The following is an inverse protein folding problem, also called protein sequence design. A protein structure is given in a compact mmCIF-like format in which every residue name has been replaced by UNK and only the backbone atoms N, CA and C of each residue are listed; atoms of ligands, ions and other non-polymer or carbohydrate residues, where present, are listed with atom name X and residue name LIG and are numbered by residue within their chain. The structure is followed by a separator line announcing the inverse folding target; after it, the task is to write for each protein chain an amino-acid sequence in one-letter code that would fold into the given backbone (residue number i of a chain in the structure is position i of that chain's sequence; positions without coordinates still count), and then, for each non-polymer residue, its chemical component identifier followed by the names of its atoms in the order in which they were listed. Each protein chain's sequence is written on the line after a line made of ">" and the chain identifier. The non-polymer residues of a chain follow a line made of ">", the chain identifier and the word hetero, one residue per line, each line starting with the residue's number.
data_IF_722397997354
#
_entry.id   IF_722397997354
#
_cell.length_a   1.000
_cell.length_b   1.000
_cell.length_c   1.000
_cell.angle_alpha   90.00
_cell.angle_beta   90.00
_cell.angle_gamma   90.00
#
_symmetry.space_group_name_H-M   'P 1'
#
loop_
_entity.id
_entity.type
_entity.pdbx_description
1 polymer ?
#
# COMPACT_ATOMS: atom_id res chain seq x y z
N UNK A 1 -20.45 5.99 -8.13
CA UNK A 1 -20.09 5.24 -8.81
C UNK A 1 -19.06 6.21 -9.93
N UNK A 2 -17.82 5.54 -10.06
CA UNK A 2 -17.03 6.73 -11.06
C UNK A 2 -17.80 6.51 -12.55
N UNK A 3 -17.66 8.00 -13.21
CA UNK A 3 -18.29 7.87 -14.27
C UNK A 3 -17.35 7.72 -15.31
N UNK A 4 -16.82 6.54 -15.54
CA UNK A 4 -15.19 6.74 -16.36
C UNK A 4 -15.43 5.97 -17.94
N UNK A 5 -14.85 6.59 -18.74
CA UNK A 5 -14.74 5.73 -20.07
C UNK A 5 -13.58 4.48 -19.48
N UNK A 6 -14.30 3.46 -20.26
CA UNK A 6 -13.99 1.95 -20.47
C UNK A 6 -12.57 1.80 -21.05
N UNK A 7 -11.53 1.21 -19.87
CA UNK A 7 -10.14 1.60 -20.34
C UNK A 7 -9.27 2.59 -19.60
N UNK A 8 -9.93 3.66 -19.26
CA UNK A 8 -9.42 4.69 -18.67
C UNK A 8 -8.40 4.39 -17.76
N UNK A 9 -8.35 4.11 -16.80
CA UNK A 9 -7.66 3.70 -15.60
C UNK A 9 -6.45 2.75 -16.67
N UNK A 10 -6.37 1.59 -17.06
CA UNK A 10 -5.73 0.82 -17.90
C UNK A 10 -4.67 2.01 -18.56
N UNK A 11 -5.40 2.75 -19.52
CA UNK A 11 -4.43 3.70 -20.24
C UNK A 11 -3.46 4.68 -19.30
N UNK A 12 -4.02 4.74 -18.06
CA UNK A 12 -3.22 5.29 -16.51
C UNK A 12 -1.98 4.56 -16.40
N UNK A 13 -2.08 3.47 -16.56
CA UNK A 13 -1.05 1.98 -16.32
C UNK A 13 0.35 1.79 -17.26
N UNK A 14 -0.60 2.36 -18.68
CA UNK A 14 0.55 1.92 -19.59
C UNK A 14 1.69 2.67 -19.53
N UNK A 15 2.67 1.72 -19.40
CA UNK A 15 4.31 1.93 -18.97
C UNK A 15 4.47 2.77 -17.49
N UNK A 16 3.36 1.88 -16.77
CA UNK A 16 3.81 2.16 -15.36
C UNK A 16 5.10 1.60 -14.69
N UNK A 17 5.38 1.88 -13.48
CA UNK A 17 6.73 1.45 -12.65
C UNK A 17 6.46 -0.05 -11.53
N UNK A 18 5.08 -0.56 -12.14
CA UNK A 18 4.89 -1.82 -11.25
C UNK A 18 6.39 -2.56 -11.14
N UNK A 19 5.93 -3.15 -9.72
CA UNK A 19 7.45 -3.64 -9.06
C UNK A 19 6.57 -5.18 -8.06
N UNK A 20 7.37 -5.99 -8.68
CA UNK A 20 7.38 -7.37 -7.93
C UNK A 20 7.90 -7.96 -6.82
N UNK A 21 8.25 -7.84 -5.94
CA UNK A 21 8.64 -8.51 -4.79
C UNK A 21 9.12 -9.86 -4.43
N UNK A 22 10.36 -10.43 -4.02
CA UNK A 22 9.95 -11.70 -3.16
C UNK A 22 10.32 -11.63 -2.34
N UNK A 23 9.52 -11.77 -0.76
CA UNK A 23 9.97 -11.30 0.79
C UNK A 23 9.38 -13.07 1.36
N UNK A 24 10.83 -13.65 1.42
CA UNK A 24 11.20 -14.12 2.85
C UNK A 24 11.53 -14.12 3.88
N UNK A 25 10.42 -13.96 4.83
CA UNK A 25 10.69 -14.38 6.59
C UNK A 25 11.00 -15.49 7.22
N UNK A 26 12.35 -15.50 7.31
CA UNK A 26 12.71 -16.72 8.18
C UNK A 26 12.40 -16.88 9.11
N UNK A 27 11.88 -18.70 9.37
CA UNK A 27 11.98 -19.02 10.81
C UNK A 27 13.15 -18.33 12.08
N UNK A 28 12.01 -18.39 12.90
CA UNK A 28 12.69 -17.78 14.00
C UNK A 28 12.93 -18.51 15.24
N UNK A 29 13.99 -19.04 16.24
CA UNK A 29 14.01 -19.55 17.16
C UNK A 29 14.18 -18.96 18.52
N UNK A 30 14.94 -17.89 18.58
CA UNK A 30 15.08 -16.88 19.67
C UNK A 30 13.71 -16.29 20.13
N UNK A 31 14.21 -16.08 21.26
CA UNK A 31 13.09 -15.35 21.84
C UNK A 31 12.09 -13.59 21.07
N UNK A 32 11.03 -13.47 20.72
CA UNK A 32 10.41 -12.60 20.19
C UNK A 32 10.91 -11.35 21.02
N UNK A 33 11.52 -10.14 21.01
CA UNK A 33 11.05 -9.18 21.80
C UNK A 33 9.84 -8.34 21.65
N UNK A 34 9.54 -7.50 22.68
CA UNK A 34 8.66 -7.38 22.96
C UNK A 34 7.94 -5.80 21.71
N UNK A 35 7.05 -6.00 21.36
CA UNK A 35 6.74 -4.99 19.92
C UNK A 35 7.77 -5.33 19.00
N UNK A 36 8.86 -6.26 18.91
CA UNK A 36 9.02 -6.74 17.60
C UNK A 36 7.97 -7.44 16.32
N UNK A 37 7.92 -7.14 15.47
CA UNK A 37 7.16 -7.86 14.53
C UNK A 37 7.83 -8.01 12.95
N UNK A 38 6.95 -8.79 12.25
CA UNK A 38 7.75 -9.38 10.34
C UNK A 38 7.75 -8.53 10.17
N UNK A 39 6.69 -7.05 9.87
CA UNK A 39 6.85 -6.09 9.02
C UNK A 39 5.59 -5.53 9.89
N UNK A 40 6.01 -3.60 10.13
CA UNK A 40 5.30 -3.05 10.57
C UNK A 40 4.16 -2.10 9.60
N UNK A 41 3.38 -1.90 10.50
CA UNK A 41 2.44 -1.05 9.85
C UNK A 41 2.28 -0.07 8.26
N UNK A 42 1.95 -0.14 7.79
CA UNK A 42 2.15 0.78 6.43
C UNK A 42 0.87 0.92 5.53
N UNK A 43 0.67 1.63 4.55
CA UNK A 43 -0.18 1.76 3.50
C UNK A 43 0.71 1.17 2.21
N UNK A 44 0.21 0.97 1.38
CA UNK A 44 0.94 1.16 -0.15
C UNK A 44 0.40 2.34 -1.12
N UNK A 45 1.68 2.58 -1.43
CA UNK A 45 1.95 3.59 -2.25
C UNK A 45 1.26 3.81 -3.55
N UNK A 46 1.30 3.00 -4.40
CA UNK A 46 0.45 2.75 -5.75
C UNK A 46 -1.10 2.69 -5.85
N UNK A 47 -1.13 2.10 -6.75
CA UNK A 47 -2.90 1.70 -7.15
C UNK A 47 -3.41 0.76 -6.66
N UNK A 48 -2.86 -0.32 -6.54
CA UNK A 48 -3.10 -1.38 -5.77
C UNK A 48 -1.92 -2.36 -5.62
N UNK A 49 -2.35 -3.28 -4.70
CA UNK A 49 -1.36 -4.35 -4.61
C UNK A 49 -1.70 -5.73 -4.99
N UNK A 50 -1.16 -6.76 -5.44
CA UNK A 50 -1.57 -8.25 -5.85
C UNK A 50 -0.68 -8.89 -4.83
N UNK A 51 -1.44 -9.52 -3.70
CA UNK A 51 -0.26 -10.36 -3.29
C UNK A 51 -0.44 -11.90 -3.26
N UNK A 52 0.44 -12.93 -3.37
CA UNK A 52 0.43 -14.15 -3.57
C UNK A 52 1.27 -14.44 -2.35
N UNK A 53 0.60 -15.29 -1.71
CA UNK A 53 1.19 -16.44 -0.38
C UNK A 53 1.40 -17.72 -1.28
N UNK A 54 2.32 -18.00 -0.69
CA UNK A 54 3.27 -19.45 -1.29
C UNK A 54 3.21 -20.63 -0.14
N UNK A 55 2.88 -20.23 1.17
CA UNK A 55 2.72 -20.92 2.32
C UNK A 55 1.20 -20.77 3.27
N UNK A 56 0.78 -21.44 4.08
CA UNK A 56 -0.44 -21.40 4.91
C UNK A 56 0.12 -20.61 6.10
N UNK A 57 1.09 -20.48 5.92
CA UNK A 57 1.55 -19.13 7.50
C UNK A 57 0.59 -17.95 7.56
N UNK A 58 0.01 -17.95 8.67
CA UNK A 58 -0.92 -16.56 8.84
C UNK A 58 0.03 -15.44 9.14
N UNK A 59 -0.75 -14.34 9.65
CA UNK A 59 0.02 -13.35 10.14
C UNK A 59 -0.17 -12.00 9.80
N UNK A 60 -0.98 -12.00 8.34
CA UNK A 60 -1.01 -10.67 7.88
C UNK A 60 -2.31 -10.20 8.17
N UNK A 61 -2.16 -8.87 8.80
CA UNK A 61 -3.51 -7.89 9.56
C UNK A 61 -3.84 -6.72 8.99
N UNK A 62 -4.97 -6.28 8.64
CA UNK A 62 -5.23 -5.54 8.04
C UNK A 62 -5.67 -4.41 9.13
N UNK A 63 -6.04 -3.28 9.29
CA UNK A 63 -6.96 -2.13 9.82
C UNK A 63 -8.35 -2.41 9.76
N UNK A 64 -8.98 -2.81 10.76
CA UNK A 64 -10.20 -2.62 10.14
C UNK A 64 -11.15 -1.42 11.10
N UNK A 65 -11.05 -0.35 10.23
CA UNK A 65 -11.40 0.55 10.63
C UNK A 65 -13.03 1.31 11.30
N UNK A 66 -13.82 0.33 11.52
CA UNK A 66 -15.29 0.34 11.79
C UNK A 66 -14.84 -0.25 12.79
N UNK A 67 -14.18 -1.30 13.56
CA UNK A 67 -14.06 -2.04 15.13
C UNK A 67 -12.67 -1.21 15.34
N UNK A 68 -12.12 -0.28 14.27
CA UNK A 68 -10.62 0.33 15.28
C UNK A 68 -9.79 -0.83 15.68
N UNK A 69 -9.78 -1.66 14.75
CA UNK A 69 -8.58 -3.25 15.61
C UNK A 69 -8.12 -3.45 14.31
N UNK A 70 -7.09 -4.36 14.32
CA UNK A 70 -6.70 -5.04 13.94
C UNK A 70 -6.83 -6.00 13.24
N UNK A 71 -7.54 -6.81 11.99
CA UNK A 71 -7.96 -8.06 11.84
C UNK A 71 -7.28 -8.88 10.75
N UNK A 72 -7.21 -10.17 11.55
CA UNK A 72 -6.22 -10.85 10.63
C UNK A 72 -6.69 -11.89 9.45
N UNK A 73 -6.28 -11.35 8.06
CA UNK A 73 -6.56 -12.33 6.62
C UNK A 73 -6.09 -13.46 6.67
N UNK A 74 -7.78 -13.74 6.55
CA UNK A 74 -7.28 -15.85 6.46
C UNK A 74 -6.65 -16.04 4.94
N UNK A 75 -5.84 -17.29 5.28
CA UNK A 75 -4.97 -18.17 4.48
C UNK A 75 -6.45 -18.28 3.59
N UNK A 76 -6.52 -18.32 2.42
CA UNK A 76 -7.58 -19.19 1.31
C UNK A 76 -6.42 -19.37 0.18
N UNK A 77 -6.70 -21.20 0.45
CA UNK A 77 -6.05 -21.54 -0.66
C UNK A 77 -6.30 -21.34 -2.45
N UNK A 78 -5.24 -21.01 -3.26
CA UNK A 78 -5.23 -20.49 -4.50
C UNK A 78 -6.11 -18.77 -4.88
N UNK A 79 -6.09 -18.33 -3.78
CA UNK A 79 -6.39 -17.08 -3.83
C UNK A 79 -5.12 -16.09 -4.02
N UNK A 80 -5.30 -14.54 -4.03
CA UNK A 80 -4.75 -13.74 -4.26
C UNK A 80 -5.22 -12.75 -3.40
N UNK A 81 -4.61 -12.01 -2.36
CA UNK A 81 -5.14 -11.06 -2.07
C UNK A 81 -4.46 -9.60 -2.71
N UNK A 82 -5.41 -8.76 -2.20
CA UNK A 82 -5.53 -7.18 -3.30
C UNK A 82 -6.40 -6.27 -2.18
N UNK A 83 -5.43 -5.16 -2.22
CA UNK A 83 -5.48 -3.98 -1.41
C UNK A 83 -5.35 -3.16 -2.18
N UNK A 84 -6.19 -1.96 -2.13
CA UNK A 84 -6.08 -0.36 -2.40
C UNK A 84 -4.59 0.45 -1.66
N UNK A 85 -4.09 0.96 -2.60
CA UNK A 85 -2.77 1.82 -2.23
C UNK A 85 -3.41 3.23 -2.49
N UNK A 86 -2.32 3.84 -1.81
CA UNK A 86 -2.75 5.86 -1.67
C UNK A 86 -3.02 6.46 -2.86
N UNK A 87 -2.30 6.18 -3.80
CA UNK A 87 -2.95 7.02 -5.40
C UNK A 87 -4.05 6.45 -5.69
N UNK A 88 -4.63 5.22 -5.17
CA UNK A 88 -6.32 5.22 -5.59
C UNK A 88 -7.03 5.50 -4.88
N UNK A 89 -6.77 5.52 -3.48
CA UNK A 89 -7.26 6.49 -2.26
C UNK A 89 -7.11 7.89 -2.76
N UNK A 90 -6.56 8.37 -3.47
CA UNK A 90 -6.58 9.98 -3.48
C UNK A 90 -7.16 9.85 -5.48
N UNK A 91 -6.57 9.18 -6.10
CA UNK A 91 -7.92 9.48 -7.40
C UNK A 91 -9.70 9.50 -6.96
N UNK A 92 -9.69 8.67 -6.22
CA UNK A 92 -11.02 8.29 -6.28
C UNK A 92 -11.51 9.44 -5.08
N UNK A 93 -10.59 10.32 -4.47
CA UNK A 93 -11.54 10.85 -3.37
C UNK A 93 -11.69 10.61 -1.88
N UNK A 94 -11.08 9.32 -1.89
CA UNK A 94 -11.56 8.78 -0.80
C UNK A 94 -12.41 7.72 -0.65
N UNK A 95 -13.01 7.80 -2.01
CA UNK A 95 -14.08 6.39 -1.99
C UNK A 95 -13.65 5.01 -1.55
N UNK A 96 -12.29 4.82 -2.09
CA UNK A 96 -11.63 3.56 -1.99
C UNK A 96 -10.67 3.67 -1.15
N UNK A 97 -10.71 3.54 0.26
CA UNK A 97 -9.23 3.75 1.06
C UNK A 97 -8.32 2.88 1.31
N UNK A 98 -6.72 3.61 1.13
CA UNK A 98 -5.95 2.43 1.19
C UNK A 98 -5.94 1.91 2.61
N UNK A 99 -5.99 0.58 2.49
CA UNK A 99 -5.72 -0.20 4.14
C UNK A 99 -4.48 -0.66 4.40
N UNK A 100 -4.53 0.33 5.71
CA UNK A 100 -2.98 -0.27 6.69
C UNK A 100 -3.03 -1.46 6.89
N UNK A 101 -1.48 -2.19 6.43
CA UNK A 101 -1.69 -3.95 7.08
C UNK A 101 -0.52 -4.14 7.77
N UNK A 102 -0.36 -4.98 8.16
CA UNK A 102 1.02 -5.44 8.75
C UNK A 102 1.50 -6.68 8.74
N UNK A 103 2.85 -7.01 9.24
CA UNK A 103 2.78 -8.62 9.55
C UNK A 103 3.11 -9.20 10.58
N UNK A 104 2.60 -9.38 11.67
CA UNK A 104 2.69 -10.01 13.16
C UNK A 104 3.56 -11.34 12.68
N UNK A 105 4.05 -11.86 14.26
CA UNK A 105 5.10 -12.80 14.20
C UNK A 105 3.42 -14.47 14.56
N UNK A 106 3.04 -15.07 13.94
CA UNK A 106 2.52 -15.81 14.29
C UNK A 106 2.76 -17.62 14.57
N UNK A 107 3.35 -17.45 13.86
CA UNK A 107 3.66 -19.14 13.71
C UNK A 107 5.51 -18.83 13.21
N UNK A 108 6.17 -18.71 13.95
CA UNK A 108 7.81 -18.48 13.70
C UNK A 108 8.84 -19.82 13.76
N UNK A 109 7.98 -20.97 13.74
CA UNK A 109 8.48 -22.14 13.55
C UNK A 109 8.93 -22.38 11.69
N UNK A 110 8.40 -21.76 10.94
CA UNK A 110 8.20 -21.42 9.61
C UNK A 110 8.71 -20.61 9.02
N UNK A 111 9.33 -20.93 7.75
CA UNK A 111 9.47 -19.73 6.99
C UNK A 111 7.98 -19.01 6.12
N UNK A 112 8.14 -17.97 6.36
CA UNK A 112 7.05 -17.54 5.47
C UNK A 112 7.18 -16.56 4.34
N UNK A 113 6.94 -17.44 2.70
CA UNK A 113 6.94 -16.42 1.57
C UNK A 113 5.69 -15.31 1.11
N UNK A 114 6.04 -14.25 0.72
CA UNK A 114 4.99 -13.81 -0.08
C UNK A 114 5.76 -12.99 -1.09
N UNK A 115 4.69 -12.65 -2.05
CA UNK A 115 5.13 -12.05 -3.60
C UNK A 115 3.91 -11.33 -3.46
N UNK A 116 4.07 -9.67 -3.22
CA UNK A 116 3.70 -8.75 -3.78
C UNK A 116 3.91 -7.52 -5.05
N UNK A 117 2.77 -7.58 -5.67
CA UNK A 117 2.91 -6.99 -7.25
C UNK A 117 2.36 -5.96 -6.90
N UNK A 118 2.96 -4.51 -6.87
CA UNK A 118 2.69 -2.93 -6.41
C UNK A 118 2.50 -2.83 -8.04
N UNK A 119 1.09 -2.39 -8.09
CA UNK A 119 0.69 -1.79 -9.07
C UNK A 119 0.72 -0.32 -9.13
N UNK A 120 1.98 -0.05 -9.96
CA UNK A 120 1.52 1.94 -10.22
C UNK A 120 1.16 1.92 -11.45
N UNK A 121 0.95 3.37 -11.01
CA UNK A 121 0.65 4.02 -12.91
C UNK A 121 1.69 4.62 -13.17
N UNK A 122 1.47 5.25 -14.68
CA UNK A 122 2.62 5.41 -15.38
C UNK A 122 3.19 6.53 -15.15
N UNK A 123 4.57 7.10 -15.67
CA UNK A 123 5.72 7.28 -15.09
C UNK A 123 4.96 9.24 -15.35
N UNK A 124 4.18 9.28 -16.49
CA UNK A 124 3.72 10.66 -16.89
C UNK A 124 2.21 10.92 -16.27
N UNK A 125 1.83 10.25 -15.75
CA UNK A 125 0.24 10.03 -15.50
C UNK A 125 0.11 11.11 -14.26
N UNK A 126 -0.93 11.92 -14.13
CA UNK A 126 -1.43 13.02 -13.17
C UNK A 126 -2.31 12.27 -12.36
N UNK A 127 -2.24 11.81 -10.94
CA UNK A 127 -4.02 11.55 -10.52
C UNK A 127 -4.44 12.91 -9.70
N UNK A 128 -5.34 12.92 -10.36
CA UNK A 128 -6.36 13.78 -10.41
C UNK A 128 -7.96 13.45 -9.57
N UNK A 129 -8.71 13.96 -9.10
CA UNK A 129 -10.04 13.49 -8.47
C UNK A 129 -10.87 12.96 -10.07
N UNK A 130 -11.49 11.55 -9.80
CA UNK A 130 -12.24 11.32 -10.76
C UNK A 130 -13.50 11.46 -10.37
N UNK A 131 -13.81 11.41 -9.01
CA UNK A 131 -15.33 11.52 -8.81
C UNK A 131 -15.67 13.05 -9.01
N UNK A 132 -17.15 12.96 -9.16
CA UNK A 132 -17.79 14.60 -9.07
C UNK A 132 -17.97 15.27 -7.84
N UNK A 133 -17.65 14.96 -7.00
CA UNK A 133 -17.78 15.46 -5.95
C UNK A 133 -16.34 16.52 -5.63
N UNK A 134 -16.39 17.69 -4.90
CA UNK A 134 -15.15 18.56 -4.65
C UNK A 134 -13.73 17.60 -4.52
N UNK A 135 -12.83 18.31 -5.78
CA UNK A 135 -11.53 17.67 -5.11
C UNK A 135 -10.76 18.36 -3.28
N UNK A 136 -10.59 16.96 -2.68
CA UNK A 136 -9.67 17.03 -1.73
C UNK A 136 -8.62 17.04 -1.91
N UNK A 137 -7.86 16.81 -2.84
CA UNK A 137 -6.53 16.82 -2.75
C UNK A 137 -5.85 17.29 -4.57
N UNK A 138 -4.78 18.24 -4.08
CA UNK A 138 -4.21 18.95 -5.64
C UNK A 138 -4.11 17.66 -6.38
N UNK A 139 -3.97 17.81 -7.72
CA UNK A 139 -3.40 16.56 -8.67
C UNK A 139 -2.02 16.58 -8.75
N UNK A 140 -1.64 15.09 -8.39
CA UNK A 140 -0.21 15.15 -7.85
C UNK A 140 0.77 14.22 -9.13
N UNK A 141 1.44 14.21 -9.72
CA UNK A 141 2.82 13.45 -10.77
C UNK A 141 2.37 11.55 -10.23
N UNK A 142 2.47 11.01 -10.50
CA UNK A 142 2.01 9.42 -9.81
C UNK A 142 3.49 8.94 -9.24
N UNK A 143 4.41 9.28 -10.64
CA UNK A 143 5.89 8.99 -10.23
C UNK A 143 6.93 9.75 -9.52
N UNK A 144 6.47 11.26 -9.53
CA UNK A 144 6.83 11.52 -8.33
C UNK A 144 6.51 11.52 -6.78
N UNK A 145 5.30 11.00 -6.70
CA UNK A 145 4.69 10.58 -5.41
C UNK A 145 5.39 9.38 -5.25
N UNK A 146 5.35 8.68 -6.11
CA UNK A 146 5.99 7.39 -5.49
C UNK A 146 7.23 7.45 -4.92
N UNK A 147 8.66 8.58 -6.13
CA UNK A 147 9.54 8.46 -5.25
C UNK A 147 9.78 9.35 -4.42
N UNK A 148 9.06 10.07 -3.65
CA UNK A 148 8.66 11.22 -2.49
C UNK A 148 8.69 9.94 -1.24
N UNK A 149 7.41 9.13 -1.67
CA UNK A 149 7.04 8.12 -0.11
C UNK A 149 7.65 7.12 -0.40
N UNK A 150 8.72 7.09 -1.47
CA UNK A 150 10.06 5.91 -0.83
C UNK A 150 10.87 7.02 -0.31
N UNK A 151 11.39 8.16 -0.55
CA UNK A 151 12.38 8.69 0.24
C UNK A 151 11.91 9.17 1.59
N UNK A 152 10.88 8.63 2.24
CA UNK A 152 10.33 8.74 3.70
C UNK A 152 10.75 7.63 4.44
N UNK A 153 10.62 6.47 3.73
CA UNK A 153 10.69 5.00 3.95
C UNK A 153 12.33 4.51 3.90
N UNK A 154 13.16 4.95 3.00
CA UNK A 154 14.34 4.55 2.71
C UNK A 154 14.97 5.25 2.82
N UNK A 155 16.77 4.79 2.67
CA UNK A 155 17.68 6.03 2.52
C UNK A 155 17.86 5.80 0.96
N UNK A 156 17.60 6.95 -0.01
CA UNK A 156 17.49 7.18 -1.12
C UNK A 156 17.83 8.80 -1.41
N UNK A 157 19.03 9.17 -2.40
CA UNK A 157 19.36 10.41 -2.71
C UNK A 157 18.18 11.69 -3.51
N UNK A 158 16.83 10.73 -3.26
CA UNK A 158 15.88 11.77 -3.84
C UNK A 158 15.75 12.80 -3.01
N UNK A 159 15.60 14.06 -3.49
CA UNK A 159 15.37 14.70 -2.94
C UNK A 159 13.87 15.98 -3.61
N UNK A 160 12.42 15.75 -3.16
CA UNK A 160 11.45 16.05 -3.60
C UNK A 160 11.39 18.01 -3.63
N UNK A 161 10.38 17.84 -4.77
CA UNK A 161 10.35 19.81 -4.58
C UNK A 161 9.51 19.67 -4.04
N UNK A 162 9.42 21.58 -3.47
CA UNK A 162 8.57 21.77 -2.05
C UNK A 162 7.08 21.54 -2.53
N UNK A 163 7.05 21.50 -3.86
CA UNK A 163 5.49 21.99 -4.24
C UNK A 163 4.78 19.90 -4.29
N UNK A 164 5.84 19.05 -4.59
CA UNK A 164 5.87 17.56 -4.58
C UNK A 164 5.26 17.22 -2.82
N UNK A 165 6.83 17.66 -2.08
CA UNK A 165 6.18 17.71 -0.54
C UNK A 165 4.68 17.38 -0.02
N UNK A 166 4.57 19.05 -0.38
CA UNK A 166 3.38 19.66 0.52
C UNK A 166 1.84 18.70 -0.53
N UNK A 167 1.82 18.65 -1.78
CA UNK A 167 0.98 18.10 -2.68
C UNK A 167 0.72 16.73 -1.72
N UNK A 168 2.27 15.56 -1.49
CA UNK A 168 1.95 14.46 -1.06
C UNK A 168 1.43 14.88 0.36
N UNK A 169 2.00 15.26 1.48
CA UNK A 169 1.26 15.41 2.83
C UNK A 169 0.23 15.79 2.63
N UNK A 170 -0.25 15.96 1.51
CA UNK A 170 -2.07 16.29 1.72
C UNK A 170 -2.74 14.95 2.83
N UNK A 171 -2.20 13.66 2.30
CA UNK A 171 -3.06 12.56 2.13
C UNK A 171 -1.68 11.34 2.81
N UNK A 172 -0.97 11.31 3.51
CA UNK A 172 -0.40 10.67 4.33
C UNK A 172 -1.07 10.56 5.54
N UNK A 173 -1.50 8.59 5.67
CA UNK A 173 -1.91 8.31 6.62
C UNK A 173 -1.32 8.48 7.88
N UNK A 174 -1.65 8.99 9.02
CA UNK A 174 -0.72 9.66 10.21
C UNK A 174 -1.13 7.89 10.49
N UNK A 175 0.63 7.32 10.95
CA UNK A 175 1.05 6.01 11.82
C UNK A 175 0.15 5.98 12.90
N UNK A 176 -0.09 7.05 13.69
CA UNK A 176 -0.89 7.59 14.82
C UNK A 176 -1.88 6.93 15.30
N UNK A 177 -2.60 7.30 13.79
CA UNK A 177 -3.93 6.55 13.47
C UNK A 177 -4.45 4.80 14.17
N UNK A 178 -3.64 4.30 13.80
CA UNK A 178 -2.96 3.35 14.45
C UNK A 178 -2.24 2.51 15.26
N UNK A 179 -1.75 2.83 15.76
CA UNK A 179 -0.86 2.55 16.75
C UNK A 179 -1.35 2.50 18.19
N UNK A 180 -2.71 1.96 18.26
CA UNK A 180 -3.47 1.65 19.75
C UNK A 180 -3.21 0.16 19.54
#
# INVERSE_FOLDING_TARGET
>A
MFDLPRGKLVEEHLHGNSTMRMIRYPAYDEEIQPGQIRGSSHTDYGTCTLLWRFDDTPGLQVYDRKQKDWADVPVVENSIVMNTGDLLQRWTNDTLKSTPHRVVNSDMTKDRISMPYFVDAGRRTTVENITNEPAKYDPINAYEYLKWRLSLSHDTDYIPSAEIAMQGEQHIPKHQDYEN
#
